data_IF_799069494653
#
_entry.id   IF_799069494653
#
_cell.length_a   1.000
_cell.length_b   1.000
_cell.length_c   1.000
_cell.angle_alpha   90.00
_cell.angle_beta   90.00
_cell.angle_gamma   90.00
#
_symmetry.space_group_name_H-M   'P 1'
#
loop_
_entity.id
_entity.type
_entity.pdbx_description
1 polymer ?
#
# COMPACT_ATOMS: atom_id res chain seq x y z
N UNK A 1 -8.53 3.65 -7.67
CA UNK A 1 -8.55 4.98 -7.59
C UNK A 1 -7.89 5.71 -8.71
N UNK A 2 -8.56 6.32 -9.79
CA UNK A 2 -7.58 6.42 -11.40
C UNK A 2 -6.44 7.88 -11.21
N UNK A 3 -5.76 7.50 -9.87
CA UNK A 3 -5.22 9.03 -9.79
C UNK A 3 -3.24 8.70 -9.75
N UNK A 4 -2.69 9.26 -10.82
CA UNK A 4 -1.51 9.11 -11.01
C UNK A 4 -0.39 8.58 -9.94
N UNK A 5 -0.65 8.75 -8.99
CA UNK A 5 -0.24 8.42 -7.53
C UNK A 5 -0.27 7.06 -6.80
N UNK A 6 -1.36 6.98 -7.58
CA UNK A 6 -1.97 5.45 -6.59
C UNK A 6 -1.51 4.67 -7.61
N UNK A 7 -0.86 4.20 -8.81
CA UNK A 7 -0.18 3.33 -9.96
C UNK A 7 0.81 2.22 -9.42
N UNK A 8 0.64 1.77 -9.39
CA UNK A 8 2.24 -0.01 -9.27
C UNK A 8 3.62 0.92 -9.64
N UNK A 9 3.44 1.74 -10.67
CA UNK A 9 4.77 1.93 -11.35
C UNK A 9 5.33 3.34 -10.21
N UNK A 10 4.11 4.00 -9.45
CA UNK A 10 4.61 5.36 -9.21
C UNK A 10 5.42 4.44 -7.39
N UNK A 11 4.36 3.70 -7.04
CA UNK A 11 4.85 2.64 -5.58
C UNK A 11 6.22 2.21 -5.97
N UNK A 12 6.80 1.71 -7.00
CA UNK A 12 8.04 0.96 -7.47
C UNK A 12 9.23 2.63 -7.72
N UNK A 13 8.60 3.57 -8.25
CA UNK A 13 9.79 4.67 -8.13
C UNK A 13 9.81 5.53 -6.70
N UNK A 14 8.95 5.36 -5.93
CA UNK A 14 8.88 6.11 -4.43
C UNK A 14 9.69 5.16 -3.74
N UNK A 15 8.98 3.72 -3.52
CA UNK A 15 10.02 2.91 -2.94
C UNK A 15 11.63 3.14 -3.05
N UNK A 16 12.07 2.86 -4.82
CA UNK A 16 13.30 3.48 -5.03
C UNK A 16 13.78 4.65 -4.22
N UNK A 17 13.06 5.11 -4.77
CA UNK A 17 13.72 6.95 -3.87
C UNK A 17 13.44 7.15 -2.34
N UNK A 18 12.74 6.37 -1.80
CA UNK A 18 13.32 6.48 -0.05
C UNK A 18 14.36 5.73 0.16
N UNK A 19 14.49 4.45 -0.46
CA UNK A 19 15.40 3.65 0.35
C UNK A 19 16.86 4.75 -0.41
N UNK A 20 16.78 5.29 -1.01
CA UNK A 20 17.94 6.27 -1.51
C UNK A 20 18.34 7.37 -0.89
N UNK A 21 17.33 8.42 -0.13
CA UNK A 21 16.56 9.21 0.23
C UNK A 21 17.00 8.89 2.11
N UNK A 22 16.77 7.56 2.91
CA UNK A 22 16.56 7.30 4.19
C UNK A 22 17.83 6.91 4.43
N UNK A 23 18.45 7.09 5.49
CA UNK A 23 19.79 6.82 6.20
C UNK A 23 19.69 5.23 6.43
N UNK A 24 18.45 5.17 7.51
CA UNK A 24 17.93 3.58 8.05
C UNK A 24 18.29 2.73 6.59
N UNK A 25 17.95 2.85 5.75
CA UNK A 25 17.55 2.22 4.18
C UNK A 25 19.28 1.84 3.95
N UNK A 26 19.78 3.00 4.36
CA UNK A 26 21.10 2.93 3.54
C UNK A 26 22.11 2.08 4.52
N UNK A 27 21.28 1.99 6.00
CA UNK A 27 22.21 1.42 6.82
C UNK A 27 21.60 -0.23 6.65
N UNK A 28 20.75 -0.79 5.78
CA UNK A 28 20.87 -1.96 5.66
C UNK A 28 18.83 -2.20 6.01
N UNK A 29 18.19 -1.52 6.41
CA UNK A 29 17.29 -1.22 6.82
C UNK A 29 16.19 -0.89 5.45
N UNK A 30 15.97 -2.05 4.52
CA UNK A 30 14.92 -1.26 3.38
C UNK A 30 13.66 -0.67 3.75
N UNK A 31 13.04 0.21 3.24
CA UNK A 31 11.71 0.51 3.14
C UNK A 31 11.03 -0.29 2.07
N UNK A 32 9.94 -1.03 2.53
CA UNK A 32 9.14 -1.81 1.81
C UNK A 32 7.79 -1.06 1.78
N UNK A 33 7.86 -0.65 0.00
CA UNK A 33 5.79 -0.38 -0.02
C UNK A 33 5.26 -1.63 -0.10
N UNK A 34 3.91 -1.93 0.63
CA UNK A 34 3.06 -3.00 0.65
C UNK A 34 1.84 -2.43 0.22
N UNK A 35 1.31 -2.85 -0.85
CA UNK A 35 -0.16 -2.22 -1.35
C UNK A 35 -0.77 -3.54 -1.55
N UNK A 36 -1.47 -4.14 -1.09
CA UNK A 36 -1.71 -5.45 -1.05
C UNK A 36 -3.43 -5.47 -1.43
N UNK A 37 -4.22 -4.04 -1.51
CA UNK A 37 -5.15 -3.99 -2.38
C UNK A 37 -5.66 -3.50 -3.28
N UNK A 38 -3.90 -3.00 -3.87
CA UNK A 38 -3.92 -2.35 -5.25
C UNK A 38 -4.74 -2.74 -6.41
N UNK A 39 -4.97 -4.00 -6.50
CA UNK A 39 -5.58 -5.03 -7.95
C UNK A 39 -6.96 -5.73 -7.02
N UNK A 40 -7.77 -5.31 -5.30
CA UNK A 40 -9.11 -5.77 -4.98
C UNK A 40 -10.15 -4.44 -5.50
N UNK A 41 -11.04 -5.88 -6.11
CA UNK A 41 -12.14 -4.23 -6.16
C UNK A 41 -12.59 -4.37 -5.13
N UNK A 42 -13.68 -3.25 -4.97
CA UNK A 42 -13.97 -2.45 -3.31
C UNK A 42 -14.82 -3.90 -2.52
N UNK A 43 -15.63 -4.68 -3.72
CA UNK A 43 -16.45 -5.95 -2.91
C UNK A 43 -15.04 -6.44 -2.09
N UNK A 44 -14.16 -7.22 -2.80
CA UNK A 44 -13.02 -7.92 -1.97
C UNK A 44 -12.58 -7.65 -0.91
N UNK A 45 -12.15 -6.19 -1.06
CA UNK A 45 -11.90 -5.38 -0.04
C UNK A 45 -12.94 -5.24 1.20
N UNK A 46 -14.32 -5.23 1.02
CA UNK A 46 -15.20 -5.32 1.95
C UNK A 46 -15.63 -6.94 2.43
N UNK A 47 -15.29 -7.94 1.36
CA UNK A 47 -15.28 -9.25 1.57
C UNK A 47 -13.62 -9.56 2.93
N UNK A 48 -12.67 -8.94 2.71
CA UNK A 48 -11.76 -9.26 3.36
C UNK A 48 -11.82 -9.00 4.65
N UNK A 49 -11.87 -7.11 4.77
CA UNK A 49 -12.34 -7.12 6.36
C UNK A 49 -13.58 -7.34 7.31
N UNK A 50 -14.45 -8.23 6.43
CA UNK A 50 -15.16 -9.29 7.06
C UNK A 50 -14.98 -10.41 7.72
N UNK A 51 -13.99 -11.02 6.90
CA UNK A 51 -13.24 -11.97 7.46
C UNK A 51 -12.19 -12.34 7.87
N UNK A 52 -11.40 -10.64 8.58
CA UNK A 52 -10.58 -10.63 9.67
C UNK A 52 -11.39 -10.20 10.65
N UNK A 53 -12.47 -10.04 10.78
CA UNK A 53 -13.65 -9.25 11.98
C UNK A 53 -13.32 -7.67 12.00
N UNK A 54 -13.24 -7.18 10.73
CA UNK A 54 -13.43 -5.88 10.98
C UNK A 54 -14.90 -5.55 10.44
N UNK A 55 -15.35 -4.65 11.12
CA UNK A 55 -16.86 -4.31 10.30
C UNK A 55 -17.03 -2.99 9.59
N UNK A 56 -17.22 -2.75 8.69
CA UNK A 56 -16.63 -1.98 7.75
C UNK A 56 -17.50 -0.60 7.76
N UNK A 57 -18.90 -0.87 8.06
CA UNK A 57 -19.52 0.23 8.65
C UNK A 57 -19.13 1.05 9.79
N UNK A 58 -18.04 0.97 10.81
CA UNK A 58 -17.41 1.80 11.49
C UNK A 58 -16.24 2.78 10.89
N UNK A 59 -16.28 2.52 9.43
CA UNK A 59 -15.45 3.80 8.40
C UNK A 59 -16.80 4.18 7.56
N UNK A 60 -15.87 5.62 7.56
CA UNK A 60 -16.20 7.00 6.18
C UNK A 60 -15.85 6.47 5.20
#
# INVERSE_FOLDING_TARGET
SGYPDCRPEYLRAFEAMANLATKAALEGRRIEIRAPLIDLPKAEIVRSAIALGVDPAMTV
#
